data_IF_746236292053
#
_entry.id   IF_746236292053
#
_cell.length_a   1.000
_cell.length_b   1.000
_cell.length_c   1.000
_cell.angle_alpha   90.00
_cell.angle_beta   90.00
_cell.angle_gamma   90.00
#
_symmetry.space_group_name_H-M   'P 1'
#
loop_
_entity.id
_entity.type
_entity.pdbx_description
1 polymer ?
#
# COMPACT_ATOMS: atom_id res chain seq x y z
N UNK A 1 -8.47 10.47 2.38
CA UNK A 1 -9.10 9.69 3.01
C UNK A 1 -9.59 8.61 2.49
N UNK A 2 -9.75 7.52 2.67
CA UNK A 2 -10.50 6.37 2.33
C UNK A 2 -11.63 6.32 2.46
N UNK A 3 -12.50 6.46 0.95
CA UNK A 3 -13.98 5.81 1.11
C UNK A 3 -14.55 4.31 0.84
N UNK A 4 -15.23 4.01 1.97
CA UNK A 4 -16.35 2.61 2.80
C UNK A 4 -17.41 2.96 2.38
N UNK A 5 -18.06 1.67 0.92
CA UNK A 5 -19.60 1.91 1.16
C UNK A 5 -20.24 0.42 2.06
N UNK A 6 -20.74 1.22 2.60
CA UNK A 6 -21.46 0.12 3.50
C UNK A 6 -22.96 -0.19 2.97
N UNK A 7 -22.98 -1.80 2.67
CA UNK A 7 -24.31 -2.04 1.93
C UNK A 7 -25.11 -2.88 2.72
N UNK A 8 -26.24 -2.46 3.76
CA UNK A 8 -26.38 -3.60 5.09
C UNK A 8 -28.14 -2.30 5.01
N UNK A 9 -29.01 -3.25 4.90
CA UNK A 9 -30.15 -3.07 5.14
C UNK A 9 -30.85 -2.88 6.07
N UNK A 10 -30.22 -3.51 7.59
CA UNK A 10 -30.51 -3.27 9.11
C UNK A 10 -29.74 -1.57 9.07
N UNK A 11 -30.74 -0.55 9.06
CA UNK A 11 -30.23 0.87 9.24
C UNK A 11 -29.80 1.23 10.62
N UNK A 12 -30.26 0.38 11.84
CA UNK A 12 -29.21 0.48 12.63
C UNK A 12 -27.82 0.03 12.87
N UNK A 13 -27.82 -1.10 11.52
CA UNK A 13 -26.53 -1.37 11.80
C UNK A 13 -25.21 -0.67 10.77
N UNK A 14 -26.72 0.03 9.67
CA UNK A 14 -25.90 0.71 8.42
C UNK A 14 -25.35 2.22 9.50
N UNK A 15 -26.28 2.98 10.07
CA UNK A 15 -25.87 4.14 10.84
C UNK A 15 -24.61 3.87 11.84
N UNK A 16 -24.85 2.78 12.64
CA UNK A 16 -23.64 2.60 13.74
C UNK A 16 -22.11 2.46 12.71
N UNK A 17 -22.20 2.05 12.09
CA UNK A 17 -21.10 1.69 11.19
C UNK A 17 -20.68 3.13 10.60
N UNK A 18 -21.74 3.61 9.64
CA UNK A 18 -21.65 4.82 8.89
C UNK A 18 -20.44 5.93 10.06
N UNK A 19 -21.13 5.96 11.22
CA UNK A 19 -20.81 7.04 12.10
C UNK A 19 -19.49 6.72 12.75
N UNK A 20 -19.32 5.58 13.21
CA UNK A 20 -17.96 4.71 13.74
C UNK A 20 -16.76 5.16 13.05
N UNK A 21 -17.10 4.65 11.26
CA UNK A 21 -15.99 4.92 10.37
C UNK A 21 -16.10 6.18 9.80
N UNK A 22 -16.74 7.51 10.03
CA UNK A 22 -16.26 8.77 9.68
C UNK A 22 -15.36 9.06 11.32
N UNK A 23 -15.67 8.80 12.24
CA UNK A 23 -14.89 8.96 13.46
C UNK A 23 -13.52 8.36 13.58
N UNK A 24 -13.41 7.61 12.58
CA UNK A 24 -11.89 6.92 12.52
C UNK A 24 -11.80 7.36 10.97
N UNK A 25 -12.20 8.71 10.82
CA UNK A 25 -11.02 9.24 9.99
C UNK A 25 -11.30 8.81 8.11
N UNK A 26 -12.30 7.62 7.85
CA UNK A 26 -12.59 7.24 6.78
C UNK A 26 -13.75 8.21 5.96
N UNK A 27 -14.13 8.40 5.08
CA UNK A 27 -15.58 8.94 4.33
C UNK A 27 -16.19 7.20 3.66
N UNK A 28 -17.28 7.41 5.21
CA UNK A 28 -17.65 6.28 4.59
C UNK A 28 -20.08 6.53 4.38
N UNK A 29 -20.39 5.90 3.23
CA UNK A 29 -21.60 6.43 2.65
C UNK A 29 -21.88 4.79 3.21
N UNK A 30 -23.28 4.78 3.47
CA UNK A 30 -24.28 4.16 3.58
C UNK A 30 -25.09 3.90 2.21
N UNK A 31 -25.61 3.25 2.01
CA UNK A 31 -27.00 2.66 0.80
C UNK A 31 -27.73 2.80 1.22
N UNK A 32 -28.68 3.80 0.32
CA UNK A 32 -30.48 3.39 1.06
C UNK A 32 -31.17 3.19 -0.70
N UNK A 33 -30.64 2.98 -1.79
CA UNK A 33 -31.63 2.09 -2.82
C UNK A 33 -30.72 0.82 -2.89
N UNK A 34 -30.93 -0.52 -3.03
CA UNK A 34 -30.47 -1.44 -2.94
C UNK A 34 -31.29 -1.95 -4.28
N UNK A 35 -31.69 -1.29 -5.16
CA UNK A 35 -31.81 -1.88 -6.80
C UNK A 35 -31.03 -1.41 -7.55
N UNK A 36 -29.97 0.19 -7.39
CA UNK A 36 -29.10 0.10 -7.81
C UNK A 36 -27.97 0.61 -7.26
N UNK A 37 -27.63 -0.39 -6.46
CA UNK A 37 -26.12 -0.18 -5.97
C UNK A 37 -25.11 -0.01 -6.86
N UNK A 38 -24.94 -0.19 -8.18
CA UNK A 38 -24.16 -0.22 -8.75
C UNK A 38 -23.86 1.02 -9.65
N UNK A 39 -24.94 2.09 -9.66
CA UNK A 39 -24.70 3.29 -9.91
C UNK A 39 -23.93 3.92 -8.34
N UNK A 40 -24.63 3.64 -6.67
CA UNK A 40 -23.73 4.36 -6.10
C UNK A 40 -22.47 3.97 -6.08
N UNK A 41 -22.33 2.34 -5.99
CA UNK A 41 -20.78 2.44 -6.20
C UNK A 41 -20.08 2.78 -7.24
N UNK A 42 -19.89 3.39 -8.50
CA UNK A 42 -19.46 3.66 -9.65
C UNK A 42 -19.14 5.08 -9.45
N UNK A 43 -20.62 5.96 -9.03
CA UNK A 43 -20.11 7.43 -8.19
C UNK A 43 -19.28 7.76 -7.15
N UNK A 44 -19.55 6.98 -6.23
CA UNK A 44 -18.61 7.10 -4.84
C UNK A 44 -17.11 6.35 -4.85
N UNK A 45 -16.54 5.39 -6.26
CA UNK A 45 -15.31 5.06 -6.32
C UNK A 45 -14.89 4.70 -4.75
N UNK A 46 -15.48 3.68 -4.31
CA UNK A 46 -15.66 3.06 -2.57
C UNK A 46 -13.80 2.62 -2.87
N UNK A 47 -12.95 3.03 -2.09
CA UNK A 47 -11.94 2.40 -1.95
C UNK A 47 -12.15 0.41 -0.95
N UNK A 48 -13.63 0.48 -0.06
CA UNK A 48 -13.66 -0.57 0.50
C UNK A 48 -15.13 -0.87 0.35
N UNK A 49 -15.52 -1.80 0.24
CA UNK A 49 -17.00 -2.59 0.38
C UNK A 49 -17.47 -2.98 1.23
N UNK A 50 -17.90 -2.81 2.24
CA UNK A 50 -18.81 -3.72 3.44
C UNK A 50 -20.26 -4.43 3.19
N UNK A 51 -20.47 -5.54 2.85
CA UNK A 51 -21.28 -6.07 2.40
C UNK A 51 -21.93 -6.92 2.74
N UNK A 52 -23.69 -6.67 3.57
CA UNK A 52 -24.62 -8.03 4.13
C UNK A 52 -24.57 -9.08 2.75
N UNK A 53 -25.24 -10.14 3.09
CA UNK A 53 -25.15 -10.92 2.41
C UNK A 53 -26.95 -11.37 2.11
N UNK A 54 -27.23 -10.86 3.47
CA UNK A 54 -28.77 -10.93 3.23
C UNK A 54 -29.60 -9.63 3.02
N UNK A 55 -29.29 -9.49 1.99
CA UNK A 55 -29.52 -8.03 0.91
C UNK A 55 -31.49 -7.87 0.57
N UNK A 56 -32.55 -7.25 0.73
CA UNK A 56 -33.54 -7.33 -0.63
C UNK A 56 -33.18 -6.86 -2.02
N UNK A 57 -34.18 -7.29 -2.65
CA UNK A 57 -34.15 -8.07 -3.86
C UNK A 57 -32.97 -8.91 -4.90
N UNK A 58 -32.24 -8.70 -4.30
CA UNK A 58 -30.89 -9.39 -4.73
C UNK A 58 -29.60 -9.79 -3.23
N UNK A 59 -28.88 -10.80 -3.21
CA UNK A 59 -28.25 -10.96 -2.03
C UNK A 59 -26.84 -10.69 -2.25
N UNK A 60 -26.17 -10.46 -1.39
CA UNK A 60 -25.04 -9.65 -0.88
C UNK A 60 -23.99 -10.71 -2.44
N UNK A 61 -24.23 -12.05 -2.52
CA UNK A 61 -23.31 -12.75 -3.56
C UNK A 61 -23.58 -12.13 -4.41
N UNK A 62 -24.52 -12.11 -5.07
CA UNK A 62 -25.13 -11.16 -6.57
C UNK A 62 -24.25 -9.78 -6.74
N UNK A 63 -24.27 -9.23 -5.67
CA UNK A 63 -23.56 -7.90 -5.57
C UNK A 63 -21.82 -7.82 -5.55
N UNK A 64 -21.63 -8.97 -5.11
CA UNK A 64 -19.98 -9.47 -4.93
C UNK A 64 -19.94 -9.55 -6.39
N UNK A 65 -20.40 -10.64 -7.47
CA UNK A 65 -20.37 -11.01 -8.51
C UNK A 65 -19.99 -9.75 -9.53
N UNK A 66 -21.23 -8.77 -9.49
CA UNK A 66 -21.32 -7.93 -10.23
C UNK A 66 -19.99 -6.32 -10.40
N UNK A 67 -19.77 -6.25 -8.78
CA UNK A 67 -18.62 -5.94 -8.35
C UNK A 67 -17.46 -6.51 -9.13
N UNK A 68 -17.02 -7.20 -8.60
CA UNK A 68 -15.61 -8.43 -9.58
C UNK A 68 -15.73 -7.93 -10.72
N UNK A 69 -16.83 -8.43 -11.78
CA UNK A 69 -16.87 -7.86 -13.10
C UNK A 69 -15.76 -6.68 -13.64
N UNK A 70 -15.84 -5.93 -12.71
CA UNK A 70 -15.82 -4.04 -13.53
C UNK A 70 -14.73 -3.56 -12.13
N UNK A 71 -14.41 -4.09 -11.16
CA UNK A 71 -13.38 -3.68 -10.34
C UNK A 71 -12.59 -4.61 -9.23
N UNK A 72 -11.65 -4.44 -8.84
CA UNK A 72 -11.00 -5.20 -7.48
C UNK A 72 -10.78 -4.13 -6.79
N UNK A 73 -11.82 -3.74 -6.54
CA UNK A 73 -11.90 -3.28 -4.66
C UNK A 73 -12.39 -3.99 -3.79
N UNK A 74 -11.83 -4.23 -3.09
CA UNK A 74 -11.51 -4.82 -1.66
C UNK A 74 -13.56 -5.13 -1.21
N UNK A 75 -13.99 -6.37 -0.87
CA UNK A 75 -15.00 -6.63 -0.53
C UNK A 75 -15.01 -7.35 0.89
N UNK A 76 -15.18 -6.57 1.76
CA UNK A 76 -15.29 -7.64 3.62
C UNK A 76 -16.91 -7.65 3.35
N UNK A 77 -17.71 -9.34 3.62
CA UNK A 77 -18.57 -9.88 3.81
C UNK A 77 -18.75 -9.24 5.39
N UNK A 78 -20.24 -9.49 5.49
CA UNK A 78 -20.93 -9.51 6.89
C UNK A 78 -22.38 -9.72 6.95
N UNK A 79 -22.41 -10.80 7.78
CA UNK A 79 -23.11 -11.95 7.82
C UNK A 79 -23.95 -12.13 9.38
N UNK A 80 -24.91 -12.64 9.87
CA UNK A 80 -25.72 -13.51 10.78
C UNK A 80 -24.93 -14.87 10.67
N UNK A 81 -24.71 -15.13 9.59
CA UNK A 81 -24.82 -16.86 9.06
C UNK A 81 -23.38 -16.96 9.46
N UNK A 82 -23.29 -17.09 10.19
CA UNK A 82 -21.96 -17.95 10.53
C UNK A 82 -21.10 -19.34 10.30
N UNK A 83 -22.41 -19.78 9.44
CA UNK A 83 -22.38 -21.51 8.87
C UNK A 83 -21.02 -21.25 8.11
N UNK A 84 -20.09 -22.13 8.29
CA UNK A 84 -19.03 -22.74 7.70
C UNK A 84 -19.00 -22.08 5.91
N UNK A 85 -20.49 -22.92 5.53
CA UNK A 85 -20.75 -22.75 4.64
C UNK A 85 -20.42 -21.48 3.25
N UNK A 86 -21.91 -20.54 4.13
CA UNK A 86 -21.39 -18.64 3.40
C UNK A 86 -20.24 -18.38 4.03
N UNK A 87 -19.00 -18.50 4.53
CA UNK A 87 -17.98 -18.91 4.43
C UNK A 87 -17.30 -19.08 3.07
N UNK A 88 -17.16 -20.16 2.95
CA UNK A 88 -16.60 -20.97 1.84
C UNK A 88 -17.63 -19.74 0.52
N UNK A 89 -18.42 -19.92 0.24
CA UNK A 89 -19.53 -19.31 -0.36
C UNK A 89 -18.89 -17.57 -0.87
N UNK A 90 -18.33 -16.89 0.12
CA UNK A 90 -18.02 -15.60 -0.28
C UNK A 90 -16.40 -15.49 -0.40
N UNK A 91 -15.63 -16.40 0.15
CA UNK A 91 -14.48 -16.39 0.16
C UNK A 91 -14.45 -16.99 -1.89
N UNK A 92 -15.24 -17.88 -2.45
CA UNK A 92 -15.29 -18.14 -3.71
C UNK A 92 -15.61 -16.96 -4.70
N UNK A 93 -16.47 -16.60 -3.87
CA UNK A 93 -17.43 -15.73 -4.71
C UNK A 93 -16.33 -14.09 -4.94
N UNK A 94 -14.98 -13.85 -4.26
CA UNK A 94 -14.35 -13.24 -4.64
C UNK A 94 -13.78 -12.04 -3.20
N UNK A 95 -14.50 -12.31 -2.38
CA UNK A 95 -14.64 -11.45 -1.07
C UNK A 95 -13.16 -11.58 -0.84
N UNK A 96 -12.69 -10.57 0.26
CA UNK A 96 -11.45 -10.63 0.54
C UNK A 96 -11.19 -10.56 2.08
N UNK A 97 -12.65 -10.61 2.69
CA UNK A 97 -12.37 -10.78 4.06
C UNK A 97 -14.27 -11.09 4.59
N UNK A 98 -14.03 -11.84 5.89
CA UNK A 98 -15.73 -11.70 6.05
C UNK A 98 -15.89 -11.51 8.08
N UNK A 99 -16.99 -11.17 7.59
CA UNK A 99 -16.99 -10.85 9.53
C UNK A 99 -18.15 -11.31 9.63
N UNK A 100 -18.93 -12.32 11.01
CA UNK A 100 -19.47 -12.57 11.49
C UNK A 100 -20.76 -11.69 12.41
N UNK A 101 -22.00 -11.58 11.91
CA UNK A 101 -22.60 -10.77 13.40
C UNK A 101 -23.15 -11.68 14.37
N UNK A 102 -22.93 -11.18 15.77
CA UNK A 102 -22.70 -10.06 16.00
C UNK A 102 -20.93 -9.52 16.15
N UNK A 103 -20.95 -8.30 16.21
CA UNK A 103 -19.20 -8.15 15.73
C UNK A 103 -18.96 -7.17 16.59
N UNK A 104 -17.95 -7.03 17.11
CA UNK A 104 -16.84 -5.88 17.59
C UNK A 104 -16.44 -4.54 16.57
N UNK A 105 -16.77 -2.89 16.78
CA UNK A 105 -16.77 -1.97 16.17
C UNK A 105 -15.19 -2.08 15.54
N UNK A 106 -14.50 -2.08 16.67
CA UNK A 106 -12.85 -2.26 16.46
C UNK A 106 -12.15 -3.04 15.96
N UNK A 107 -12.74 -4.77 16.26
CA UNK A 107 -12.33 -5.55 14.46
C UNK A 107 -12.57 -5.46 13.29
N UNK A 108 -13.87 -4.42 13.04
CA UNK A 108 -14.10 -3.79 11.82
C UNK A 108 -13.11 -2.91 11.34
N UNK A 109 -13.18 -1.81 12.20
CA UNK A 109 -11.84 -1.48 11.77
C UNK A 109 -10.75 -1.87 11.84
N UNK A 110 -9.82 -2.75 12.34
CA UNK A 110 -8.71 -3.44 11.88
C UNK A 110 -8.90 -3.72 10.76
N UNK A 111 -9.38 -4.73 10.66
CA UNK A 111 -9.49 -5.04 9.09
C UNK A 111 -9.95 -4.43 8.17
N UNK A 112 -10.91 -3.34 8.00
CA UNK A 112 -10.71 -2.28 6.93
C UNK A 112 -9.33 -1.93 7.01
N UNK A 113 -8.79 -1.48 8.09
CA UNK A 113 -7.29 -0.63 8.00
C UNK A 113 -6.30 -1.74 6.94
N UNK A 114 -6.55 -3.19 7.93
CA UNK A 114 -5.35 -3.85 7.35
C UNK A 114 -5.37 -4.36 5.96
N UNK A 115 -6.77 -4.33 5.03
CA UNK A 115 -7.56 -5.15 4.14
C UNK A 115 -6.91 -3.40 3.22
N UNK A 116 -7.21 -2.15 3.45
CA UNK A 116 -7.18 -0.83 2.92
C UNK A 116 -5.37 -0.88 2.50
N UNK A 117 -4.67 -1.23 3.78
CA UNK A 117 -3.20 -1.44 3.61
C UNK A 117 -2.78 -2.14 2.65
N UNK A 118 -3.39 -3.38 3.26
CA UNK A 118 -2.40 -4.60 2.00
C UNK A 118 -3.01 -4.34 0.27
N UNK A 119 -3.77 -3.55 0.21
CA UNK A 119 -4.68 -3.27 -1.38
C UNK A 119 -4.00 -2.23 -1.77
N UNK A 120 -3.60 -1.04 -1.36
CA UNK A 120 -3.58 0.46 -1.97
C UNK A 120 -2.45 1.21 -1.16
N UNK A 121 -1.22 0.32 0.18
CA UNK A 121 -0.40 0.89 0.73
C UNK A 121 1.12 0.04 0.14
N UNK A 122 0.35 -1.40 -0.11
CA UNK A 122 1.24 -2.54 -0.72
C UNK A 122 1.48 -2.96 -2.14
N UNK A 123 -0.08 -2.45 -2.82
CA UNK A 123 -0.26 -2.43 -3.84
C UNK A 123 0.78 -1.15 -4.57
N UNK A 124 1.39 -0.06 -4.45
CA UNK A 124 2.46 -0.11 -4.24
C UNK A 124 3.40 -1.40 -4.25
N UNK A 125 3.79 -1.70 -5.66
CA UNK A 125 5.33 -2.90 -5.54
C UNK A 125 6.10 -2.68 -4.43
N UNK A 126 5.90 -3.96 -3.68
CA UNK A 126 7.01 -3.55 -2.75
C UNK A 126 8.58 -3.47 -3.38
N UNK A 127 8.97 -2.52 -3.92
CA UNK A 127 9.93 -2.18 -4.93
C UNK A 127 11.05 -2.25 -3.86
N UNK A 128 11.14 -3.69 -3.59
CA UNK A 128 12.41 -3.72 -3.49
C UNK A 128 13.98 -3.48 -4.45
N UNK A 129 14.78 -2.80 -4.40
CA UNK A 129 15.82 -2.86 -5.25
C UNK A 129 17.41 -3.79 -4.20
N UNK A 130 17.46 -4.87 -5.05
CA UNK A 130 18.04 -6.05 -4.45
C UNK A 130 20.14 -6.42 -5.31
N UNK A 131 20.67 -5.86 -4.19
CA UNK A 131 21.72 -6.05 -4.82
C UNK A 131 23.11 -6.27 -4.09
N UNK A 132 23.39 -7.68 -4.34
CA UNK A 132 24.22 -8.81 -3.75
C UNK A 132 22.85 -9.21 -2.07
N UNK A 133 23.13 -9.21 -1.12
CA UNK A 133 22.44 -9.58 0.20
C UNK A 133 21.71 -8.28 0.48
N UNK A 134 22.01 -6.52 0.04
CA UNK A 134 21.64 -5.94 0.34
C UNK A 134 20.60 -5.16 -0.48
N UNK A 135 19.10 -4.92 0.42
CA UNK A 135 17.69 -4.86 0.29
C UNK A 135 17.49 -3.48 0.66
N UNK A 136 17.20 -2.57 -0.56
CA UNK A 136 16.80 -1.16 -0.61
C UNK A 136 15.36 -1.32 -0.79
N UNK A 137 14.17 -0.66 0.23
CA UNK A 137 13.09 -1.00 0.61
C UNK A 137 12.58 0.44 -0.22
N UNK A 138 12.08 0.88 -1.04
CA UNK A 138 11.73 1.79 -1.68
C UNK A 138 10.32 2.79 -1.35
N UNK A 139 9.75 1.97 -0.40
CA UNK A 139 8.28 2.48 0.22
C UNK A 139 8.91 3.26 1.31
N UNK A 140 9.58 3.00 2.45
CA UNK A 140 10.02 3.46 3.48
C UNK A 140 11.62 4.35 3.45
N UNK A 141 12.28 3.91 2.23
CA UNK A 141 13.82 4.67 2.59
C UNK A 141 14.42 4.23 3.13
N UNK A 142 14.26 2.82 3.70
CA UNK A 142 15.69 2.00 4.36
C UNK A 142 16.23 0.98 3.86
N UNK A 143 17.20 0.66 4.24
CA UNK A 143 18.11 0.05 3.35
C UNK A 143 18.27 -1.49 4.40
N UNK A 144 17.88 -2.52 4.15
CA UNK A 144 18.24 -3.68 5.33
C UNK A 144 19.57 -5.01 4.90
N UNK A 145 21.28 -4.95 5.49
CA UNK A 145 21.33 -5.83 5.11
C UNK A 145 22.37 -7.09 6.11
N UNK A 146 22.00 -8.38 5.71
CA UNK A 146 22.37 -9.16 7.32
C UNK A 146 21.38 -9.13 8.38
N UNK A 147 20.22 -8.58 8.39
CA UNK A 147 19.21 -8.29 9.11
C UNK A 147 19.31 -7.02 9.89
N UNK A 148 20.23 -6.10 9.82
CA UNK A 148 20.24 -5.08 10.27
C UNK A 148 19.55 -3.95 9.05
N UNK A 149 19.09 -2.82 9.81
CA UNK A 149 18.04 -2.13 8.94
C UNK A 149 18.51 -0.50 9.78
N UNK A 150 18.85 0.54 8.41
CA UNK A 150 19.22 1.33 8.52
C UNK A 150 18.12 2.54 7.98
N UNK A 151 17.88 3.37 8.32
CA UNK A 151 17.05 4.49 7.58
C UNK A 151 18.21 5.69 6.74
N UNK A 152 17.59 5.86 5.51
CA UNK A 152 18.08 6.62 4.79
C UNK A 152 17.73 8.13 4.80
N UNK A 153 18.72 9.48 4.58
CA UNK A 153 18.05 10.38 4.11
C UNK A 153 17.44 10.61 2.71
N UNK A 154 16.68 11.69 2.62
CA UNK A 154 16.37 11.84 1.14
C UNK A 154 17.58 11.68 0.25
N UNK A 155 18.36 12.42 0.32
CA UNK A 155 19.62 12.52 -0.56
C UNK A 155 20.19 11.08 -0.59
N UNK A 156 20.73 10.26 0.29
CA UNK A 156 21.34 8.95 0.69
C UNK A 156 20.44 7.92 -0.36
N UNK A 157 18.97 7.60 -0.04
CA UNK A 157 18.45 7.13 -0.34
C UNK A 157 18.13 7.36 -2.19
N UNK A 158 17.90 8.27 -2.57
CA UNK A 158 17.85 8.52 -4.46
C UNK A 158 19.33 8.23 -4.65
N UNK A 159 20.20 8.68 -4.13
CA UNK A 159 21.95 8.20 -4.85
C UNK A 159 21.53 6.83 -4.59
N UNK A 160 21.19 5.93 -3.49
CA UNK A 160 21.57 4.38 -3.54
C UNK A 160 20.44 4.09 -4.70
N UNK A 161 19.37 4.61 -4.43
CA UNK A 161 18.41 4.00 -5.86
C UNK A 161 18.62 3.90 -6.77
N UNK A 162 19.37 5.11 -7.76
CA UNK A 162 19.92 5.65 -8.37
C UNK A 162 21.26 4.34 -9.15
N UNK A 163 21.86 3.74 -7.98
CA UNK A 163 22.57 3.45 -8.69
C UNK A 163 22.40 1.71 -8.38
N UNK A 164 21.33 1.02 -7.67
CA UNK A 164 20.84 -0.02 -7.28
C UNK A 164 20.28 -0.68 -8.74
N UNK A 165 19.36 0.43 -9.59
CA UNK A 165 18.78 0.22 -10.49
C UNK A 165 19.61 0.36 -11.91
N UNK A 166 20.84 0.33 -11.82
CA UNK A 166 22.00 0.32 -12.49
C UNK A 166 23.66 -0.27 -11.86
N UNK A 167 22.66 -2.12 -11.25
CA UNK A 167 23.30 -2.40 -10.98
C UNK A 167 25.15 -3.78 -11.76
N UNK A 168 26.34 -3.15 -11.52
CA UNK A 168 27.36 -3.37 -11.74
C UNK A 168 27.43 -2.27 -12.74
N UNK A 169 26.75 -1.18 -13.45
CA UNK A 169 27.11 -0.08 -14.29
C UNK A 169 27.72 0.62 -13.71
N UNK A 170 28.68 2.11 -14.60
CA UNK A 170 29.03 3.09 -14.56
C UNK A 170 27.93 4.17 -14.26
N UNK A 171 27.25 4.78 -13.44
CA UNK A 171 26.40 6.11 -13.36
C UNK A 171 27.13 7.10 -13.18
N UNK A 172 26.80 7.75 -13.88
CA UNK A 172 27.49 9.21 -14.22
C UNK A 172 27.33 10.05 -13.02
N UNK A 173 28.34 11.47 -12.64
CA UNK A 173 27.97 11.99 -11.75
C UNK A 173 26.60 13.14 -12.16
N UNK A 174 26.82 13.49 -13.75
CA UNK A 174 25.57 14.41 -13.91
C UNK A 174 24.09 13.57 -13.77
N UNK A 175 24.17 12.45 -13.90
CA UNK A 175 22.85 11.49 -13.71
C UNK A 175 22.36 11.24 -12.49
N UNK A 176 23.29 11.09 -11.95
CA UNK A 176 22.87 11.15 -10.11
C UNK A 176 22.72 12.69 -9.84
N UNK A 177 22.84 13.91 -9.91
CA UNK A 177 22.99 15.50 -9.78
C UNK A 177 21.44 15.68 -10.42
N UNK A 178 21.37 15.04 -11.12
CA UNK A 178 19.75 15.77 -12.22
C UNK A 178 18.64 15.18 -11.70
N UNK A 179 18.93 13.58 -10.84
CA UNK A 179 18.32 12.67 -10.11
C UNK A 179 17.80 13.45 -8.84
N UNK A 180 18.85 13.92 -7.86
CA UNK A 180 18.80 14.84 -7.07
C UNK A 180 17.84 16.24 -7.44
N UNK A 181 18.21 16.78 -8.30
CA UNK A 181 17.40 17.98 -8.99
C UNK A 181 15.65 18.22 -8.99
N UNK A 182 15.43 17.28 -9.35
CA UNK A 182 14.16 16.47 -9.80
C UNK A 182 12.90 17.02 -8.81
N UNK A 183 13.71 17.60 -7.47
CA UNK A 183 12.49 17.98 -6.77
C UNK A 183 13.04 19.14 -5.01
N UNK A 184 13.99 19.62 -5.53
CA UNK A 184 14.69 20.81 -4.35
C UNK A 184 15.84 20.65 -4.71
N UNK A 185 16.65 22.31 -4.66
CA UNK A 185 17.80 23.27 -4.13
C UNK A 185 18.85 22.40 -5.14
N UNK A 186 19.81 23.26 -6.05
CA UNK A 186 20.67 23.07 -6.87
C UNK A 186 22.03 22.64 -6.11
N UNK A 187 22.22 20.90 -6.07
CA UNK A 187 23.08 20.24 -6.05
C UNK A 187 24.48 20.64 -7.01
N UNK A 188 25.74 20.41 -6.33
CA UNK A 188 26.81 21.25 -7.05
C UNK A 188 27.76 19.61 -7.17
N UNK A 189 28.66 19.43 -7.75
CA UNK A 189 29.57 17.90 -7.71
C UNK A 189 30.26 18.29 -6.58
N UNK A 190 30.57 19.15 -5.27
CA UNK A 190 30.57 19.34 -4.16
C UNK A 190 29.91 18.43 -3.03
N UNK A 191 28.80 18.93 -3.23
CA UNK A 191 27.19 19.04 -2.40
C UNK A 191 27.38 16.88 -2.59
N UNK A 192 27.59 16.74 -3.95
CA UNK A 192 27.30 15.11 -4.41
C UNK A 192 28.58 14.09 -3.76
N UNK A 193 29.55 14.73 -3.83
CA UNK A 193 31.08 14.20 -3.14
C UNK A 193 30.83 14.51 -1.68
N UNK A 194 30.68 14.91 -0.84
CA UNK A 194 30.05 14.76 0.42
C UNK A 194 28.83 14.27 0.80
N UNK A 195 27.89 13.91 0.19
CA UNK A 195 26.60 13.05 0.29
C UNK A 195 26.88 11.73 -0.06
N UNK A 196 28.28 11.59 -0.80
CA UNK A 196 28.90 10.00 -1.18
C UNK A 196 29.56 9.84 -0.04
N UNK A 197 30.67 10.27 0.49
CA UNK A 197 31.18 10.19 1.47
C UNK A 197 30.43 9.52 2.81
N UNK A 198 29.63 10.53 3.02
CA UNK A 198 28.34 10.29 4.33
C UNK A 198 27.89 9.07 3.96
N UNK A 199 27.29 8.59 2.99
CA UNK A 199 26.70 7.45 2.91
C UNK A 199 27.02 6.14 2.75
N UNK A 200 28.62 6.23 2.40
CA UNK A 200 29.33 5.08 2.51
C UNK A 200 29.71 4.78 3.98
N UNK A 201 30.15 6.11 4.80
CA UNK A 201 30.19 6.07 6.16
C UNK A 201 28.75 5.05 6.67
N UNK A 202 27.93 5.54 6.73
CA UNK A 202 26.58 4.73 7.05
C UNK A 202 26.52 3.42 6.23
N UNK A 203 26.69 2.71 5.04
CA UNK A 203 26.65 1.65 4.75
C UNK A 203 27.47 0.83 5.30
N UNK A 204 29.16 1.39 6.05
CA UNK A 204 30.29 0.71 6.33
C UNK A 204 29.58 0.21 8.04
N UNK A 205 28.74 1.16 8.36
CA UNK A 205 27.98 0.87 9.80
C UNK A 205 27.42 -0.45 9.86
N UNK A 206 26.66 -1.24 9.17
CA UNK A 206 26.00 -1.79 9.01
C UNK A 206 26.68 -2.85 8.05
N UNK A 207 28.32 -3.04 7.71
CA UNK A 207 29.22 -4.21 7.09
C UNK A 207 29.25 -4.26 5.61
N UNK A 208 28.52 -2.87 5.02
CA UNK A 208 28.60 -3.27 3.97
C UNK A 208 29.72 -2.10 3.06
N UNK A 209 30.57 -2.57 3.25
CA UNK A 209 32.33 -2.06 2.95
C UNK A 209 32.52 -2.28 1.38
N UNK A 210 32.83 -1.02 0.74
CA UNK A 210 33.36 -0.63 -0.59
C UNK A 210 31.77 -1.08 -1.62
N UNK A 211 30.68 -1.15 -1.11
CA UNK A 211 29.48 -1.26 -2.08
C UNK A 211 29.44 -0.66 -3.04
N UNK A 212 29.50 1.02 -2.65
CA UNK A 212 29.74 1.92 -3.69
C UNK A 212 31.38 2.39 -4.40
N UNK A 213 31.36 1.94 -5.34
CA UNK A 213 33.14 2.22 -5.95
C UNK A 213 32.94 3.46 -6.89
N UNK A 214 34.03 4.55 -6.72
CA UNK A 214 34.17 5.83 -7.26
C UNK A 214 35.18 4.81 -8.84
N UNK A 215 34.45 5.19 -10.28
CA UNK A 215 35.50 4.98 -11.38
C UNK A 215 35.73 6.62 -11.55
N UNK A 216 37.33 6.61 -11.46
CA UNK A 216 37.89 7.96 -11.91
C UNK A 216 37.37 8.82 -12.91
N UNK A 217 36.67 10.06 -13.33
CA UNK A 217 36.73 10.73 -14.14
C UNK A 217 35.50 10.14 -14.77
N UNK A 218 34.72 9.28 -14.64
CA UNK A 218 33.05 8.90 -14.88
C UNK A 218 32.07 8.72 -14.02
N UNK A 219 32.16 8.41 -12.63
CA UNK A 219 31.24 8.14 -11.51
C UNK A 219 30.96 7.55 -10.73
N UNK A 220 30.19 6.50 -10.42
CA UNK A 220 29.76 5.37 -9.09
C UNK A 220 28.98 4.89 -9.68
N UNK A 221 29.72 3.42 -8.89
CA UNK A 221 29.49 1.88 -8.87
C UNK A 221 28.59 1.21 -7.98
N UNK A 222 27.55 0.31 -7.94
CA UNK A 222 27.66 -0.56 -6.92
C UNK A 222 27.87 -2.17 -7.47
N UNK A 223 28.82 -2.51 -6.65
CA UNK A 223 29.70 -3.65 -7.15
C UNK A 223 28.43 -5.02 -6.88
#
# INVERSE_FOLDING_TARGET
MHKILIIEDDLTIAETLTNHLNQWGFDALKITDFQNIMETFIRFEPHLVLLDISLPFYNGFHWCAQIRQNAKTPIIFISSAGDNMNIIIAMNMGADDFIAKPFDLSVITAKIQALIRRTYEFQGQVHLLQHRDAILNLNDSTLTYQGLRIELTKNDFRILQTLMENPGKIVSRNTIMNRLWENDSFIDDNTLTVNMTRLRKKLEEVGLSDFIVTKKGLGYMVK
#
